data_IF_944838681621
#
_entry.id   IF_944838681621
#
_cell.length_a   1.000
_cell.length_b   1.000
_cell.length_c   1.000
_cell.angle_alpha   90.00
_cell.angle_beta   90.00
_cell.angle_gamma   90.00
#
_symmetry.space_group_name_H-M   'P 1'
#
loop_
_entity.id
_entity.type
_entity.pdbx_description
1 polymer ?
#
# COMPACT_ATOMS: atom_id res chain seq x y z
N UNK A 1 -3.78 7.65 15.34
CA UNK A 1 -3.94 6.12 15.12
C UNK A 1 -3.37 5.95 13.85
N UNK A 2 -2.33 5.07 13.63
CA UNK A 2 -1.84 4.60 12.35
C UNK A 2 -2.04 3.82 11.89
N UNK A 3 -2.09 3.88 10.49
CA UNK A 3 -3.09 3.07 9.13
C UNK A 3 -2.59 2.87 8.28
N UNK A 4 -2.26 1.43 7.63
CA UNK A 4 -1.93 1.34 6.37
C UNK A 4 -2.75 1.19 5.56
N UNK A 5 -2.95 1.37 4.26
CA UNK A 5 -4.09 1.23 3.57
C UNK A 5 -3.54 0.99 2.33
N UNK A 6 -4.11 0.06 1.89
CA UNK A 6 -2.97 -1.22 0.28
C UNK A 6 -4.36 -0.69 -0.35
N UNK A 7 -4.08 0.16 -1.72
CA UNK A 7 -5.23 0.58 -2.54
C UNK A 7 -4.65 -0.15 -4.25
N UNK A 8 -5.41 -0.90 -4.68
CA UNK A 8 -5.25 -1.27 -6.25
C UNK A 8 -6.09 -0.35 -6.74
N UNK A 9 -6.18 0.92 -7.27
CA UNK A 9 -7.03 1.66 -8.14
C UNK A 9 -6.94 1.19 -9.08
N UNK A 10 -7.75 0.66 -10.17
CA UNK A 10 -7.94 1.15 -11.12
C UNK A 10 -7.23 2.54 -11.63
N UNK A 11 -6.35 2.89 -12.20
CA UNK A 11 -5.46 3.82 -12.79
C UNK A 11 -6.43 4.33 -13.65
N UNK A 12 -7.14 5.46 -13.09
CA UNK A 12 -8.14 6.03 -13.84
C UNK A 12 -7.33 7.26 -13.96
N UNK A 13 -6.61 7.76 -15.63
CA UNK A 13 -6.25 8.72 -15.64
C UNK A 13 -6.93 9.69 -16.07
N UNK A 14 -7.43 11.01 -15.29
CA UNK A 14 -8.56 11.52 -15.96
C UNK A 14 -8.17 12.87 -16.99
N UNK A 15 -6.80 12.86 -17.26
CA UNK A 15 -6.85 13.79 -18.69
C UNK A 15 -7.00 12.50 -19.78
N UNK A 16 -6.99 11.33 -19.90
CA UNK A 16 -7.17 10.12 -21.12
C UNK A 16 -8.95 9.73 -20.93
N UNK A 17 -9.69 9.88 -19.48
CA UNK A 17 -10.94 9.62 -19.02
C UNK A 17 -11.18 8.25 -19.82
N UNK A 18 -9.82 7.58 -19.35
CA UNK A 18 -10.12 5.94 -19.35
C UNK A 18 -9.42 5.08 -18.55
N UNK A 19 -10.03 4.52 -17.77
CA UNK A 19 -9.14 3.47 -17.19
C UNK A 19 -7.67 2.87 -18.31
N UNK A 20 -6.22 3.52 -18.02
CA UNK A 20 -5.73 3.31 -18.59
C UNK A 20 -4.87 2.23 -17.99
N UNK A 21 -4.99 0.90 -19.08
CA UNK A 21 -4.18 -0.08 -19.20
C UNK A 21 -4.09 -1.19 -17.79
N UNK A 22 -4.36 -1.94 -17.58
CA UNK A 22 -4.30 -3.31 -17.00
C UNK A 22 -3.31 -3.05 -15.43
N UNK A 23 -3.92 -2.88 -14.36
CA UNK A 23 -3.90 -2.45 -12.92
C UNK A 23 -2.25 -3.53 -12.78
N UNK A 24 -1.53 -3.84 -13.52
CA UNK A 24 -0.42 -4.23 -12.81
C UNK A 24 0.29 -3.90 -11.44
N UNK A 25 0.16 -2.95 -11.41
CA UNK A 25 0.66 -2.03 -10.33
C UNK A 25 -0.51 -1.86 -8.86
N UNK A 26 0.01 -2.26 -8.08
CA UNK A 26 -0.44 -1.82 -6.87
C UNK A 26 0.00 -0.86 -5.95
N UNK A 27 -0.77 0.15 -5.25
CA UNK A 27 0.21 1.36 -4.37
C UNK A 27 -0.53 1.11 -2.86
N UNK A 28 0.17 0.61 -2.12
CA UNK A 28 0.65 0.31 -0.42
C UNK A 28 0.79 1.94 -0.05
N UNK A 29 -0.20 2.55 0.58
CA UNK A 29 -0.24 4.00 1.33
C UNK A 29 0.19 3.87 3.14
N UNK A 30 0.59 4.58 3.39
CA UNK A 30 0.73 4.34 5.13
C UNK A 30 0.48 6.26 5.17
N UNK A 31 -0.69 6.21 6.18
CA UNK A 31 -1.12 7.55 7.10
C UNK A 31 -1.23 7.38 7.83
N UNK A 32 -1.46 8.79 9.15
CA UNK A 32 -1.44 8.89 10.27
C UNK A 32 -0.20 9.33 11.03
N UNK A 33 0.25 8.94 12.60
CA UNK A 33 1.15 9.00 12.75
C UNK A 33 2.78 8.80 12.60
N UNK A 34 2.68 9.07 11.84
CA UNK A 34 4.08 8.30 11.00
C UNK A 34 5.49 9.17 11.12
N UNK A 35 5.64 10.50 11.89
CA UNK A 35 6.48 11.43 11.93
C UNK A 35 7.37 10.25 12.55
N UNK A 36 7.41 9.82 13.92
CA UNK A 36 8.82 8.78 14.44
C UNK A 36 9.25 7.56 13.80
N UNK A 37 8.64 7.31 12.45
CA UNK A 37 8.86 6.09 11.42
C UNK A 37 9.65 6.68 10.33
N UNK A 38 9.15 7.94 10.03
CA UNK A 38 9.00 8.70 8.84
C UNK A 38 11.08 7.82 8.01
N UNK A 39 11.70 8.27 8.65
CA UNK A 39 13.29 7.53 8.17
C UNK A 39 13.56 6.25 7.54
N UNK A 40 12.24 5.51 8.82
CA UNK A 40 12.29 3.58 8.20
C UNK A 40 11.30 3.68 7.59
N UNK A 41 10.51 3.95 6.74
CA UNK A 41 9.60 4.45 5.95
C UNK A 41 10.10 4.93 4.39
N UNK A 42 11.04 5.49 4.52
CA UNK A 42 11.71 5.92 3.23
C UNK A 42 12.63 4.98 2.76
N UNK A 43 13.57 5.03 3.81
CA UNK A 43 14.26 3.10 3.62
C UNK A 43 13.70 2.15 3.14
N UNK A 44 12.37 2.10 3.13
CA UNK A 44 11.92 1.04 2.62
C UNK A 44 11.12 1.24 1.25
N UNK A 45 11.43 2.32 0.90
CA UNK A 45 11.00 2.57 -0.65
C UNK A 45 10.16 3.35 -0.94
N UNK A 46 9.29 3.96 0.36
CA UNK A 46 8.01 5.04 0.51
C UNK A 46 8.67 6.53 -0.36
N UNK A 47 7.63 7.08 -0.92
CA UNK A 47 7.73 8.21 -1.59
C UNK A 47 6.64 8.93 -0.22
N UNK A 48 6.98 10.25 0.07
CA UNK A 48 5.77 10.91 0.67
C UNK A 48 4.81 11.76 -0.41
N UNK A 49 3.84 11.86 -0.15
CA UNK A 49 2.64 12.67 -0.63
C UNK A 49 2.73 13.68 0.14
N UNK A 50 2.74 15.30 0.15
CA UNK A 50 2.86 16.14 0.55
C UNK A 50 1.24 16.84 0.05
N UNK A 51 0.69 16.80 -0.29
CA UNK A 51 -1.06 16.36 -0.94
C UNK A 51 -1.43 16.22 -0.33
N UNK A 52 -1.54 14.63 0.05
CA UNK A 52 -2.53 13.38 0.68
C UNK A 52 -1.76 13.21 2.10
N UNK A 53 -0.76 13.96 2.58
CA UNK A 53 -0.40 13.65 3.57
C UNK A 53 0.24 11.83 3.96
N UNK A 54 0.63 11.46 2.83
CA UNK A 54 0.67 10.02 3.53
C UNK A 54 2.10 9.34 2.71
N UNK A 55 2.40 8.14 2.92
CA UNK A 55 3.37 7.75 2.36
C UNK A 55 2.94 6.70 1.41
N UNK A 56 3.70 6.18 -0.04
CA UNK A 56 3.47 5.54 -0.92
C UNK A 56 4.36 4.95 -1.50
N UNK A 57 3.84 3.49 -2.05
CA UNK A 57 4.95 3.13 -2.54
C UNK A 57 4.20 1.92 -3.81
N UNK A 58 4.33 2.17 -5.00
CA UNK A 58 3.85 1.73 -5.91
C UNK A 58 4.54 0.71 -6.29
N UNK A 59 4.08 -1.03 -6.63
CA UNK A 59 4.58 -2.21 -7.03
C UNK A 59 4.15 -3.14 -7.46
N UNK A 60 4.60 -3.61 -8.09
CA UNK A 60 4.01 -5.10 -9.16
C UNK A 60 3.14 -6.02 -8.39
N UNK A 61 2.12 -6.07 -9.40
CA UNK A 61 0.85 -7.63 -8.21
C UNK A 61 1.88 -8.80 -8.39
N UNK A 62 2.84 -8.85 -9.02
CA UNK A 62 3.65 -10.07 -8.92
C UNK A 62 4.63 -9.80 -8.04
N UNK A 63 5.65 -8.85 -7.21
CA UNK A 63 6.19 -8.58 -6.46
C UNK A 63 5.38 -8.51 -5.11
N UNK A 64 3.95 -8.01 -5.24
CA UNK A 64 3.26 -8.21 -3.96
C UNK A 64 2.60 -8.92 -3.67
N UNK A 65 2.53 -10.32 -4.54
CA UNK A 65 1.76 -11.69 -4.42
C UNK A 65 3.49 -12.50 -3.38
N UNK A 66 4.22 -11.82 -3.73
CA UNK A 66 5.39 -12.64 -3.02
C UNK A 66 6.21 -12.05 -2.24
N UNK A 67 6.12 -10.35 -1.82
CA UNK A 67 6.40 -10.26 -0.83
C UNK A 67 5.49 -9.17 -0.05
N UNK A 68 4.76 -8.45 -0.39
CA UNK A 68 3.94 -7.98 0.36
C UNK A 68 2.78 -8.39 1.92
N UNK A 69 3.28 -9.63 1.89
CA UNK A 69 2.76 -10.03 3.52
C UNK A 69 3.77 -9.77 4.74
N UNK A 70 4.97 -10.03 4.00
CA UNK A 70 6.33 -9.96 5.17
C UNK A 70 6.51 -8.82 5.18
N UNK A 71 6.36 -7.79 4.13
CA UNK A 71 7.14 -6.66 4.05
C UNK A 71 6.19 -5.50 5.14
N UNK A 72 4.49 -5.86 4.93
CA UNK A 72 3.72 -5.54 5.60
C UNK A 72 3.84 -5.48 7.17
N UNK A 73 3.66 -6.76 7.77
CA UNK A 73 3.86 -7.30 8.71
C UNK A 73 4.91 -6.80 9.37
N UNK A 74 6.27 -6.44 8.46
CA UNK A 74 7.14 -5.64 9.33
C UNK A 74 7.50 -4.57 9.74
N UNK A 75 6.32 -3.96 8.67
CA UNK A 75 6.23 -2.66 8.54
C UNK A 75 4.96 -2.12 9.97
N UNK A 76 4.13 -3.17 9.73
CA UNK A 76 3.18 -2.86 10.59
C UNK A 76 3.11 -3.42 11.98
N UNK A 77 4.26 -4.32 12.36
CA UNK A 77 4.97 -4.95 13.88
C UNK A 77 5.76 -3.16 14.34
N UNK A 78 6.73 -2.93 13.20
CA UNK A 78 7.57 -1.86 14.03
C UNK A 78 7.38 -0.56 13.82
N UNK A 79 5.33 0.02 13.89
CA UNK A 79 4.77 1.07 13.67
C UNK A 79 3.49 0.77 14.58
N UNK A 80 3.57 -0.66 15.55
CA UNK A 80 2.44 -0.62 16.75
C UNK A 80 0.94 -0.82 15.56
N UNK A 81 0.94 -1.38 14.63
CA UNK A 81 -0.39 -1.04 13.67
C UNK A 81 -0.68 -2.74 13.99
N UNK A 82 -2.01 -2.48 14.45
CA UNK A 82 -2.62 -4.06 15.07
C UNK A 82 -3.14 -4.60 13.38
N UNK A 83 -3.89 -5.71 13.79
CA UNK A 83 -4.64 -6.32 11.87
C UNK A 83 -5.69 -5.40 11.49
N UNK A 84 -5.88 -4.80 12.83
CA UNK A 84 -7.37 -3.82 12.55
C UNK A 84 -6.64 -2.58 11.39
N UNK A 85 -5.40 -2.19 12.05
CA UNK A 85 -4.97 -0.77 11.32
C UNK A 85 -4.54 -0.90 9.58
N UNK A 86 -4.88 -2.52 9.39
CA UNK A 86 -4.34 -2.33 7.95
C UNK A 86 -5.87 -2.97 7.12
N UNK A 87 -5.98 -1.72 6.18
CA UNK A 87 -7.10 -1.64 5.09
C UNK A 87 -6.88 -1.98 3.68
N UNK A 88 -7.60 -2.48 3.14
CA UNK A 88 -7.82 -3.18 1.90
C UNK A 88 -9.00 -2.54 0.64
N UNK A 89 -8.56 -1.61 0.09
CA UNK A 89 -8.88 -0.94 -1.01
C UNK A 89 -9.34 -1.51 -2.66
N UNK A 90 -9.98 -2.14 -3.01
CA UNK A 90 -9.84 -2.35 -4.47
C UNK A 90 -10.42 -3.83 -4.23
N UNK A 91 -11.02 -4.35 -5.48
CA UNK A 91 -11.34 -6.06 -5.69
C UNK A 91 -9.81 -7.06 -5.89
N UNK A 92 -8.52 -6.36 -6.71
CA UNK A 92 -7.59 -6.55 -6.85
C UNK A 92 -6.59 -7.19 -5.08
N UNK A 93 -6.44 -5.74 -4.40
CA UNK A 93 -5.86 -6.28 -3.20
C UNK A 93 -6.26 -7.08 -2.17
N UNK A 94 -7.71 -7.17 -2.70
CA UNK A 94 -8.45 -8.76 -1.38
C UNK A 94 -7.96 -9.99 -2.16
N UNK A 95 -7.92 -10.37 -3.80
CA UNK A 95 -7.79 -11.53 -4.31
C UNK A 95 -6.57 -11.38 -4.13
N UNK A 96 -5.55 -10.79 -4.15
CA UNK A 96 -4.40 -10.53 -3.72
C UNK A 96 -3.68 -10.84 -2.53
N UNK A 97 -4.53 -10.83 -1.25
CA UNK A 97 -4.32 -11.32 -0.28
C UNK A 97 -4.96 -12.72 -0.07
N UNK A 98 -6.50 -13.20 -0.78
CA UNK A 98 -6.84 -14.23 -0.48
C UNK A 98 -6.15 -15.44 -0.99
N UNK A 99 -5.41 -15.30 -1.48
CA UNK A 99 -4.15 -16.20 -1.76
C UNK A 99 -3.22 -16.57 -1.40
N UNK A 100 -2.91 -15.68 -0.45
CA UNK A 100 -1.73 -15.50 0.35
C UNK A 100 -2.07 -16.83 1.78
N UNK A 101 -3.32 -16.81 1.64
CA UNK A 101 -3.71 -17.41 2.98
C UNK A 101 -3.51 -18.75 2.70
N UNK A 102 -3.67 -19.37 1.83
CA UNK A 102 -3.96 -20.80 1.72
C UNK A 102 -1.75 -21.38 0.86
#
# INVERSE_FOLDING_TARGET
MTTITIKAPDIYDPEARKVVESTTDLMISISGDTYNHKDMIKVKGFNWDADGKEWYYIVSQEWFKSNAYSFLREIAKTMGVGPRGIIWLGEQSKAAMKNMDK
#
